data_IF_478817889531
#
_entry.id   IF_478817889531
#
_cell.length_a   1.000
_cell.length_b   1.000
_cell.length_c   1.000
_cell.angle_alpha   90.00
_cell.angle_beta   90.00
_cell.angle_gamma   90.00
#
_symmetry.space_group_name_H-M   'P 1'
#
loop_
_entity.id
_entity.type
_entity.pdbx_description
1 polymer ?
#
# COMPACT_ATOMS: atom_id res chain seq x y z
N UNK A 1 -16.27 4.50 -29.09
CA UNK A 1 -15.15 5.56 -28.51
C UNK A 1 -16.12 5.79 -27.46
N UNK A 2 -16.43 6.67 -27.41
CA UNK A 2 -17.65 7.34 -26.35
C UNK A 2 -18.23 6.27 -25.33
N UNK A 3 -19.08 4.87 -26.04
CA UNK A 3 -19.10 4.08 -24.92
C UNK A 3 -18.10 3.84 -24.22
N UNK A 4 -16.67 3.48 -24.16
CA UNK A 4 -15.40 3.54 -23.11
C UNK A 4 -15.64 4.47 -21.82
N UNK A 5 -15.75 5.69 -22.72
CA UNK A 5 -15.39 7.05 -22.00
C UNK A 5 -16.50 7.02 -20.96
N UNK A 6 -18.03 6.52 -21.33
CA UNK A 6 -19.10 6.97 -20.78
C UNK A 6 -18.71 6.30 -19.41
N UNK A 7 -18.42 5.40 -19.55
CA UNK A 7 -18.22 3.78 -18.20
C UNK A 7 -16.98 4.03 -17.59
N UNK A 8 -15.83 5.08 -18.14
CA UNK A 8 -14.85 5.14 -17.18
C UNK A 8 -14.92 6.65 -16.43
N UNK A 9 -16.17 7.54 -16.90
CA UNK A 9 -16.27 8.62 -16.18
C UNK A 9 -17.21 8.80 -15.70
N UNK A 10 -18.53 7.50 -15.57
CA UNK A 10 -19.51 7.61 -14.34
C UNK A 10 -19.11 6.95 -13.08
N UNK A 11 -17.85 6.39 -13.00
CA UNK A 11 -17.52 5.92 -12.03
C UNK A 11 -16.51 6.45 -11.44
N UNK A 12 -15.38 7.09 -12.54
CA UNK A 12 -14.21 8.00 -11.89
C UNK A 12 -14.33 9.37 -10.78
N UNK A 13 -15.50 9.64 -11.09
CA UNK A 13 -15.63 10.69 -10.00
C UNK A 13 -16.08 11.04 -8.63
N UNK A 14 -16.89 9.20 -8.40
CA UNK A 14 -17.23 8.30 -7.29
C UNK A 14 -16.00 7.79 -6.68
N UNK A 15 -14.90 7.51 -7.32
CA UNK A 15 -13.90 7.00 -6.79
C UNK A 15 -12.77 8.24 -6.43
N UNK A 16 -12.68 9.17 -6.71
CA UNK A 16 -11.70 10.37 -6.71
C UNK A 16 -12.41 11.16 -5.30
N UNK A 17 -13.63 11.05 -5.35
CA UNK A 17 -14.03 11.41 -4.23
C UNK A 17 -13.72 10.66 -3.07
N UNK A 18 -14.27 9.30 -3.17
CA UNK A 18 -13.95 8.26 -2.23
C UNK A 18 -12.44 8.15 -1.25
N UNK A 19 -11.61 8.29 -2.83
CA UNK A 19 -9.77 8.33 -2.77
C UNK A 19 -9.72 9.39 -1.65
N UNK A 20 -9.99 11.11 -1.87
CA UNK A 20 -9.93 12.41 -1.35
C UNK A 20 -10.29 11.80 0.00
N UNK A 21 -11.81 11.20 0.50
CA UNK A 21 -11.55 11.09 1.54
C UNK A 21 -10.92 10.40 2.04
N UNK A 22 -10.45 8.96 1.65
CA UNK A 22 -9.51 8.42 2.42
C UNK A 22 -8.19 9.17 2.57
N UNK A 23 -7.54 9.86 1.91
CA UNK A 23 -6.53 10.76 2.09
C UNK A 23 -6.71 11.66 3.48
N UNK A 24 -7.95 12.04 3.47
CA UNK A 24 -7.64 13.00 4.33
C UNK A 24 -8.31 12.31 5.89
N UNK A 25 -8.63 11.32 5.81
CA UNK A 25 -8.67 10.73 6.95
C UNK A 25 -7.51 10.05 7.76
N UNK A 26 -6.40 9.69 6.90
CA UNK A 26 -5.13 9.33 7.21
C UNK A 26 -4.13 10.83 7.41
N UNK A 27 -5.29 12.16 7.14
CA UNK A 27 -4.44 13.04 7.32
C UNK A 27 -4.88 13.29 8.94
N UNK A 28 -6.08 13.51 9.29
CA UNK A 28 -6.82 13.76 10.40
C UNK A 28 -6.24 12.67 10.98
N UNK A 29 -6.37 11.10 11.33
CA UNK A 29 -5.91 10.57 12.34
C UNK A 29 -5.23 9.59 12.20
N UNK A 30 -3.96 9.82 12.32
CA UNK A 30 -2.73 9.45 11.32
C UNK A 30 -2.42 8.09 12.58
N UNK A 31 -2.67 8.43 13.91
CA UNK A 31 -2.05 7.12 14.67
C UNK A 31 -3.39 6.11 14.99
N UNK A 32 -4.67 6.03 14.39
CA UNK A 32 -6.03 5.40 14.39
C UNK A 32 -5.66 4.29 13.15
N UNK A 33 -5.15 5.02 11.89
CA UNK A 33 -4.93 4.61 10.44
C UNK A 33 -4.14 2.83 10.54
N UNK A 34 -3.29 2.96 11.44
CA UNK A 34 -2.45 2.28 11.92
C UNK A 34 -2.65 1.03 12.12
N UNK A 35 -3.41 1.36 13.14
CA UNK A 35 -4.55 0.37 14.32
C UNK A 35 -5.37 -0.30 13.85
N UNK A 36 -6.23 0.51 13.21
CA UNK A 36 -7.23 -0.18 12.71
C UNK A 36 -6.78 -0.98 11.69
N UNK A 37 -5.47 -0.91 10.88
CA UNK A 37 -5.30 -1.91 9.68
C UNK A 37 -4.21 -3.48 10.22
N UNK A 38 -4.12 -2.77 11.52
CA UNK A 38 -3.48 -4.23 12.38
C UNK A 38 -4.69 -4.90 12.83
N UNK A 39 -5.53 -4.19 13.61
CA UNK A 39 -7.07 -4.74 13.86
C UNK A 39 -7.80 -5.26 12.70
N UNK A 40 -7.69 -4.83 11.71
CA UNK A 40 -8.46 -5.69 10.05
C UNK A 40 -7.61 -7.08 10.04
N UNK A 41 -6.43 -6.95 9.83
CA UNK A 41 -5.34 -8.26 9.92
C UNK A 41 -5.56 -8.80 10.85
N UNK A 42 -5.66 -8.97 11.93
CA UNK A 42 -5.74 -10.10 13.49
C UNK A 42 -7.49 -10.39 13.54
N UNK A 43 -8.36 -9.15 12.71
CA UNK A 43 -9.76 -9.96 12.95
C UNK A 43 -9.66 -10.87 11.80
N UNK A 44 -9.25 -10.79 10.85
CA UNK A 44 -9.22 -11.87 9.39
C UNK A 44 -8.45 -13.04 9.85
N UNK A 45 -7.51 -12.92 9.71
CA UNK A 45 -6.49 -13.81 10.90
C UNK A 45 -7.16 -15.00 11.73
N UNK A 46 -7.86 -14.21 12.94
CA UNK A 46 -9.08 -14.82 13.58
C UNK A 46 -9.67 -15.63 13.18
N UNK A 47 -10.40 -14.92 11.59
CA UNK A 47 -11.68 -15.84 11.38
C UNK A 47 -10.95 -16.67 10.32
N UNK A 48 -10.12 -16.73 9.55
CA UNK A 48 -8.95 -17.73 8.99
C UNK A 48 -9.29 -18.64 9.78
N UNK A 49 -8.67 -18.80 11.06
CA UNK A 49 -7.55 -19.91 12.19
C UNK A 49 -9.24 -20.32 12.23
N UNK A 50 -10.42 -19.78 12.95
CA UNK A 50 -10.95 -20.46 13.65
C UNK A 50 -12.00 -21.42 12.37
N UNK A 51 -12.71 -20.69 10.95
CA UNK A 51 -12.84 -21.31 9.70
C UNK A 51 -11.92 -22.79 10.00
N UNK A 52 -10.82 -22.71 10.08
CA UNK A 52 -9.64 -23.81 9.83
C UNK A 52 -9.87 -24.79 10.60
N UNK A 53 -10.00 -24.74 12.10
CA UNK A 53 -10.28 -25.13 13.20
C UNK A 53 -11.70 -26.35 13.26
N UNK A 54 -12.39 -25.04 12.51
CA UNK A 54 -13.74 -26.17 12.26
C UNK A 54 -14.36 -26.94 11.89
N UNK A 55 -13.22 -26.72 10.26
CA UNK A 55 -13.05 -27.26 9.65
C UNK A 55 -12.45 -28.57 9.41
N UNK A 56 -11.30 -28.65 10.38
CA UNK A 56 -10.71 -29.75 10.86
C UNK A 56 -11.44 -30.61 11.45
N UNK A 57 -12.05 -30.13 12.39
CA UNK A 57 -13.11 -30.55 13.37
C UNK A 57 -13.74 -31.62 12.81
N UNK A 58 -14.65 -31.05 11.96
CA UNK A 58 -15.32 -31.59 11.06
C UNK A 58 -14.79 -32.65 9.95
N UNK A 59 -13.57 -32.56 9.13
CA UNK A 59 -13.27 -33.57 8.50
C UNK A 59 -12.33 -34.83 9.64
N UNK A 60 -12.16 -34.29 10.46
CA UNK A 60 -11.45 -36.00 11.60
C UNK A 60 -12.34 -36.36 12.36
N UNK A 61 -13.62 -36.40 12.06
CA UNK A 61 -15.05 -37.83 12.97
C UNK A 61 -14.59 -38.54 12.53
N UNK A 62 -14.07 -39.70 13.00
CA UNK A 62 -13.68 -40.94 12.92
C UNK A 62 -12.53 -41.65 12.49
N UNK A 63 -11.50 -40.09 12.14
CA UNK A 63 -10.59 -41.03 12.12
C UNK A 63 -9.60 -41.35 13.00
N UNK A 64 -8.72 -42.41 13.30
CA UNK A 64 -7.61 -42.95 14.36
C UNK A 64 -6.28 -41.91 13.87
N UNK A 65 -5.78 -41.45 15.10
CA UNK A 65 -4.55 -40.38 15.18
C UNK A 65 -4.75 -38.91 14.45
N UNK A 66 -6.30 -38.39 14.82
CA UNK A 66 -6.38 -37.39 14.75
C UNK A 66 -5.32 -36.42 14.81
N UNK A 67 -4.79 -36.01 16.12
CA UNK A 67 -3.34 -35.38 16.13
C UNK A 67 -2.09 -35.07 15.28
N UNK A 68 -2.30 -36.27 14.26
CA UNK A 68 -1.12 -36.29 13.45
C UNK A 68 -1.46 -35.35 12.10
N UNK A 69 -2.46 -35.17 11.83
CA UNK A 69 -3.07 -34.18 10.97
C UNK A 69 -3.87 -32.74 11.49
N UNK A 70 -2.96 -32.62 12.54
CA UNK A 70 -3.74 -31.08 12.81
C UNK A 70 -2.77 -30.29 11.67
N UNK A 71 -3.82 -29.50 11.23
CA UNK A 71 -2.67 -28.84 10.62
C UNK A 71 -1.92 -27.29 11.46
N UNK A 72 -0.82 -27.56 11.61
CA UNK A 72 -0.19 -26.93 12.43
C UNK A 72 -0.71 -24.99 12.12
N UNK A 73 -0.94 -24.75 11.00
CA UNK A 73 -1.23 -23.66 10.55
C UNK A 73 -2.99 -22.84 11.49
N UNK A 74 -3.51 -23.99 11.75
CA UNK A 74 -4.89 -23.25 12.67
C UNK A 74 -4.62 -22.80 14.21
N UNK A 75 -3.51 -23.51 14.66
CA UNK A 75 -3.35 -22.90 16.18
C UNK A 75 -2.57 -21.64 16.05
N UNK A 76 -1.85 -21.64 14.77
CA UNK A 76 -0.77 -20.73 14.86
C UNK A 76 -1.64 -19.65 14.20
N UNK A 77 -2.29 -19.63 13.28
CA UNK A 77 -3.10 -18.81 13.03
C UNK A 77 -4.19 -17.88 13.73
N UNK A 78 -4.73 -18.34 14.17
CA UNK A 78 -5.88 -18.03 16.18
C UNK A 78 -5.00 -17.23 16.61
N UNK A 79 -3.59 -17.70 17.23
CA UNK A 79 -2.73 -17.37 18.22
C UNK A 79 -1.93 -16.00 17.81
N UNK A 80 -1.55 -16.09 16.09
CA UNK A 80 -1.41 -15.07 15.50
C UNK A 80 -2.55 -13.52 15.38
N UNK A 81 -3.96 -14.25 15.27
CA UNK A 81 -4.68 -13.06 15.57
C UNK A 81 -4.40 -12.68 16.66
N UNK A 82 -5.09 -13.40 17.86
CA UNK A 82 -5.00 -12.72 19.28
C UNK A 82 -3.65 -12.14 19.69
N UNK A 83 -2.80 -11.96 19.31
CA UNK A 83 -1.95 -11.75 19.49
C UNK A 83 -1.21 -10.06 19.19
N UNK A 84 -2.06 -9.62 17.88
CA UNK A 84 -2.26 -8.56 16.75
C UNK A 84 -3.19 -8.05 17.61
N UNK A 85 -4.52 -8.55 18.22
CA UNK A 85 -5.49 -7.24 18.82
C UNK A 85 -5.44 -7.29 19.89
N UNK A 86 -4.24 -7.99 20.61
CA UNK A 86 -3.91 -7.96 22.24
C UNK A 86 -3.01 -6.77 22.43
N UNK A 87 -1.80 -6.39 21.74
CA UNK A 87 -1.06 -5.18 21.70
C UNK A 87 -0.87 -4.84 20.42
N UNK A 88 -1.75 -4.13 19.61
CA UNK A 88 -1.22 -3.84 18.31
C UNK A 88 -0.45 -3.22 17.79
N UNK A 89 -0.05 -2.04 18.89
CA UNK A 89 0.78 -1.12 19.12
C UNK A 89 2.71 -1.55 18.69
N UNK A 90 2.74 -3.09 19.28
CA UNK A 90 3.98 -3.91 19.49
C UNK A 90 4.35 -4.25 17.59
N UNK A 91 3.12 -4.25 16.94
CA UNK A 91 2.89 -5.09 15.84
C UNK A 91 3.17 -3.76 14.78
N UNK A 92 2.76 -2.43 15.03
CA UNK A 92 3.04 -1.33 14.34
C UNK A 92 4.72 -1.10 14.59
N UNK A 93 5.19 -0.78 15.50
CA UNK A 93 6.72 -0.56 16.00
C UNK A 93 7.03 -1.86 15.49
N UNK A 94 7.02 -3.17 15.05
CA UNK A 94 7.86 -4.24 14.88
C UNK A 94 8.26 -4.01 13.51
N UNK A 95 6.94 -3.44 12.88
CA UNK A 95 6.36 -2.87 11.25
C UNK A 95 7.26 -2.00 10.76
N UNK A 96 7.15 -1.14 11.50
CA UNK A 96 8.00 -0.05 11.21
C UNK A 96 9.89 -0.43 11.30
N UNK A 97 10.28 -1.09 12.42
CA UNK A 97 11.87 -1.36 12.60
C UNK A 97 12.28 -2.07 11.24
N UNK A 98 11.06 -3.06 11.12
CA UNK A 98 11.66 -3.76 10.00
C UNK A 98 11.33 -2.97 8.65
N UNK A 99 10.48 -2.20 8.29
CA UNK A 99 10.20 -1.14 7.46
C UNK A 99 12.04 -0.66 7.13
N UNK A 100 12.28 -0.03 8.41
CA UNK A 100 13.72 0.83 8.71
C UNK A 100 15.01 0.25 7.95
N UNK A 101 15.06 -1.34 8.18
CA UNK A 101 16.01 -2.33 8.71
C UNK A 101 16.24 -2.83 7.03
N UNK A 102 14.94 -2.25 6.07
CA UNK A 102 14.92 -3.18 5.41
C UNK A 102 15.12 -1.68 3.87
N UNK A 103 14.90 -0.85 4.22
CA UNK A 103 15.45 0.64 3.48
C UNK A 103 16.78 1.09 3.46
N UNK A 104 17.21 0.28 4.95
CA UNK A 104 19.00 0.46 5.13
C UNK A 104 19.26 0.24 4.38
N UNK A 105 19.20 -1.14 4.48
CA UNK A 105 19.62 -2.58 3.08
C UNK A 105 19.38 -2.13 1.79
N UNK A 106 18.08 -1.53 1.39
CA UNK A 106 18.11 -1.27 0.40
C UNK A 106 18.92 -0.22 -0.51
N UNK A 107 19.30 1.04 0.60
CA UNK A 107 19.88 1.79 0.37
C UNK A 107 21.29 1.74 -0.05
N UNK A 108 22.03 0.41 0.99
CA UNK A 108 23.36 0.21 0.99
C UNK A 108 23.50 -0.32 -0.03
N UNK A 109 22.76 -0.97 -0.55
CA UNK A 109 22.35 -2.30 -2.03
C UNK A 109 22.80 -1.31 -2.99
N UNK A 110 22.02 -0.30 -2.74
CA UNK A 110 22.08 0.84 -4.26
C UNK A 110 23.10 1.96 -4.04
N UNK A 111 23.64 2.20 -3.16
CA UNK A 111 24.98 3.01 -3.37
C UNK A 111 26.17 1.99 -3.44
N UNK A 112 26.19 0.93 -3.16
CA UNK A 112 26.84 -0.05 -3.40
C UNK A 112 26.86 -0.81 -5.02
N UNK A 113 25.86 -0.47 -5.48
CA UNK A 113 25.94 -0.69 -7.20
C UNK A 113 26.29 0.19 -7.91
N UNK A 114 25.95 1.09 -7.19
CA UNK A 114 26.26 2.53 -8.28
C UNK A 114 27.67 2.99 -8.07
N UNK A 115 28.39 2.72 -6.91
CA UNK A 115 29.85 2.41 -6.35
C UNK A 115 30.66 1.45 -7.45
N UNK A 116 29.98 0.50 -7.80
CA UNK A 116 30.54 -0.92 -8.80
C UNK A 116 30.50 -0.52 -10.12
N UNK A 117 29.28 0.63 -10.22
CA UNK A 117 29.16 0.49 -11.90
C UNK A 117 30.07 2.17 -12.25
N UNK A 118 30.32 3.10 -11.23
CA UNK A 118 31.66 4.40 -11.78
C UNK A 118 33.32 3.44 -11.44
N UNK A 119 33.41 2.18 -11.07
CA UNK A 119 34.37 1.80 -11.02
C UNK A 119 34.62 0.89 -12.21
N UNK A 120 33.69 0.54 -12.71
CA UNK A 120 33.21 -0.22 -13.91
C UNK A 120 33.58 1.13 -15.37
N UNK A 121 33.85 2.00 -15.11
CA UNK A 121 33.80 3.22 -16.05
C UNK A 121 32.75 3.31 -16.27
N UNK A 122 31.43 3.12 -16.00
CA UNK A 122 30.18 4.01 -16.43
C UNK A 122 30.32 5.33 -15.75
N UNK A 123 29.59 6.37 -16.45
CA UNK A 123 29.86 8.06 -16.03
C UNK A 123 28.37 7.63 -15.19
N UNK A 124 28.58 7.35 -13.75
CA UNK A 124 27.36 8.05 -13.22
C UNK A 124 27.39 8.97 -12.39
N UNK A 125 26.02 9.99 -12.98
CA UNK A 125 26.30 11.73 -13.13
C UNK A 125 26.00 11.55 -11.08
N UNK A 126 26.69 12.68 -10.20
CA UNK A 126 26.40 12.81 -9.03
C UNK A 126 24.90 12.56 -8.35
N UNK A 127 23.57 12.96 -9.17
CA UNK A 127 22.42 13.16 -8.96
C UNK A 127 21.93 11.90 -8.52
N UNK A 128 22.49 10.49 -8.89
CA UNK A 128 21.81 9.06 -9.29
C UNK A 128 22.28 8.86 -7.30
N UNK A 129 22.90 9.37 -6.59
CA UNK A 129 23.35 9.40 -4.96
C UNK A 129 22.32 10.07 -4.07
N UNK A 130 21.41 10.72 -4.18
CA UNK A 130 20.79 11.71 -4.11
C UNK A 130 19.53 10.37 -3.43
N UNK A 131 19.07 9.58 -4.27
CA UNK A 131 17.52 9.23 -3.72
C UNK A 131 18.44 8.06 -2.61
N UNK A 132 19.76 6.70 -3.12
CA UNK A 132 19.81 6.45 -1.79
C UNK A 132 20.45 6.72 -0.64
N UNK A 133 20.67 8.31 -0.72
CA UNK A 133 21.24 8.60 0.81
C UNK A 133 19.90 8.96 1.39
N UNK A 134 19.25 9.71 0.47
CA UNK A 134 17.66 10.30 1.26
C UNK A 134 17.17 8.49 1.65
N UNK A 135 17.09 7.90 1.10
CA UNK A 135 16.23 6.47 1.71
C UNK A 135 17.16 5.90 2.58
N UNK A 136 18.87 5.99 2.60
CA UNK A 136 19.51 5.53 3.93
C UNK A 136 19.34 6.41 5.15
N UNK A 137 19.17 8.03 5.01
CA UNK A 137 18.74 8.82 5.77
C UNK A 137 17.14 8.37 6.66
N UNK A 138 16.31 8.63 5.92
CA UNK A 138 14.92 7.56 6.05
C UNK A 138 14.86 6.48 6.57
N UNK A 139 16.00 5.47 6.17
CA UNK A 139 16.08 4.30 6.92
C UNK A 139 16.43 4.65 8.32
N UNK A 140 17.70 5.17 8.76
CA UNK A 140 17.91 5.46 9.87
C UNK A 140 16.85 6.19 11.26
N UNK A 141 16.06 7.25 10.53
CA UNK A 141 14.82 7.92 11.21
C UNK A 141 13.77 6.99 11.77
N UNK A 142 13.50 5.76 10.60
CA UNK A 142 12.30 5.37 10.97
C UNK A 142 13.03 4.29 12.04
N UNK A 143 14.20 3.60 11.72
CA UNK A 143 14.77 2.85 13.03
C UNK A 143 14.94 3.32 14.27
N UNK A 144 15.17 3.87 14.63
CA UNK A 144 15.85 4.43 15.67
C UNK A 144 14.09 5.49 16.13
N UNK A 145 13.25 5.71 15.52
CA UNK A 145 11.98 6.14 16.13
C UNK A 145 10.72 6.14 15.99
N UNK A 146 10.63 4.81 15.45
CA UNK A 146 9.55 3.94 14.22
C UNK A 146 7.46 4.85 15.02
N UNK A 147 7.63 5.30 16.29
CA UNK A 147 6.66 5.87 16.82
C UNK A 147 6.62 7.16 15.72
N UNK A 148 7.17 8.00 16.34
CA UNK A 148 7.16 9.62 15.51
C UNK A 148 6.90 9.37 13.96
N UNK A 149 7.76 8.43 13.29
CA UNK A 149 7.76 8.09 11.57
C UNK A 149 6.77 7.73 11.22
N UNK A 150 5.75 6.68 11.94
CA UNK A 150 4.49 6.04 11.74
C UNK A 150 3.24 7.50 11.65
N UNK A 151 3.24 8.17 12.67
CA UNK A 151 2.64 9.75 11.85
C UNK A 151 2.94 10.72 11.19
N UNK A 152 4.50 10.50 10.80
CA UNK A 152 4.65 11.42 9.61
C UNK A 152 4.67 10.67 7.93
N UNK A 153 4.95 9.34 8.32
CA UNK A 153 4.46 8.38 7.19
C UNK A 153 3.04 8.33 6.92
N UNK A 154 2.11 8.11 7.70
CA UNK A 154 0.73 8.08 7.48
C UNK A 154 0.52 9.62 6.83
N UNK A 155 0.76 10.91 7.50
CA UNK A 155 0.18 11.49 6.99
C UNK A 155 0.71 12.39 5.28
N UNK A 156 2.11 11.67 5.13
CA UNK A 156 2.85 11.58 3.96
C UNK A 156 1.85 10.89 2.84
N UNK A 157 1.88 9.55 3.30
CA UNK A 157 0.54 9.14 2.06
C UNK A 157 -0.73 9.40 2.15
N UNK A 158 -0.77 9.67 2.99
CA UNK A 158 -2.26 10.60 3.35
C UNK A 158 -2.74 11.63 2.35
N UNK A 159 -1.64 12.72 2.41
CA UNK A 159 -1.46 13.45 1.65
C UNK A 159 -1.59 13.32 -0.02
N UNK A 160 -0.58 12.17 -0.12
CA UNK A 160 -0.03 11.60 -1.62
C UNK A 160 -1.73 11.03 -2.38
N UNK A 161 -2.68 10.37 -1.28
CA UNK A 161 -3.89 10.15 -1.86
C UNK A 161 -4.75 10.68 -1.72
N UNK A 162 -4.68 11.83 -1.04
CA UNK A 162 -5.69 13.21 -1.38
C UNK A 162 -5.34 13.63 -3.04
N UNK A 163 -4.08 14.00 -2.45
CA UNK A 163 -3.76 14.18 -4.34
C UNK A 163 -4.10 13.73 -5.34
N UNK A 164 -4.04 12.87 -5.35
CA UNK A 164 -4.47 11.73 -6.22
C UNK A 164 -6.13 11.31 -6.60
N UNK A 165 -6.39 11.78 -5.22
CA UNK A 165 -8.17 12.02 -5.45
C UNK A 165 -8.26 13.24 -6.25
N UNK A 166 -7.84 13.92 -6.14
CA UNK A 166 -8.11 15.29 -6.41
C UNK A 166 -7.48 15.60 -8.06
N UNK A 167 -6.74 15.15 -8.22
CA UNK A 167 -6.10 14.69 -9.87
C UNK A 167 -6.88 13.75 -10.85
N UNK A 168 -7.81 12.72 -9.71
CA UNK A 168 -8.67 11.89 -10.59
C UNK A 168 -10.17 12.87 -10.84
N UNK A 169 -10.24 13.51 -10.34
CA UNK A 169 -11.22 14.79 -9.91
C UNK A 169 -11.56 15.75 -10.98
N UNK A 170 -9.94 16.27 -11.62
CA UNK A 170 -9.87 16.94 -12.35
C UNK A 170 -9.65 16.42 -13.58
N UNK A 171 -9.08 15.12 -13.43
CA UNK A 171 -9.11 14.71 -14.99
C UNK A 171 -10.59 14.25 -15.57
N UNK A 172 -11.73 14.02 -14.72
CA UNK A 172 -13.02 13.87 -14.77
C UNK A 172 -13.36 15.14 -15.19
N UNK A 173 -13.36 16.09 -15.39
CA UNK A 173 -13.68 17.65 -15.15
C UNK A 173 -13.46 17.74 -17.11
N UNK A 174 -11.54 17.08 -16.71
CA UNK A 174 -11.50 17.82 -18.18
C UNK A 174 -11.91 17.30 -19.44
N UNK A 175 -11.73 15.54 -19.10
CA UNK A 175 -12.42 14.62 -20.18
C UNK A 175 -13.59 14.79 -20.54
N UNK A 176 -14.94 15.12 -19.30
CA UNK A 176 -16.38 15.28 -20.00
C UNK A 176 -16.17 16.72 -20.61
N UNK A 177 -15.22 17.70 -20.62
CA UNK A 177 -15.50 19.07 -21.59
C UNK A 177 -14.71 18.67 -23.08
N UNK A 178 -13.36 17.84 -22.83
CA UNK A 178 -12.79 17.61 -23.85
C UNK A 178 -13.10 16.74 -25.19
N UNK A 179 -13.86 15.45 -24.60
CA UNK A 179 -14.08 14.30 -25.23
C UNK A 179 -15.74 14.54 -26.23
N UNK A 180 -16.22 15.81 -25.63
CA UNK A 180 -17.69 16.06 -26.73
C UNK A 180 -16.64 17.17 -28.25
N UNK A 181 -16.07 17.68 -28.01
CA UNK A 181 -14.86 18.83 -28.77
C UNK A 181 -14.26 18.02 -29.64
N UNK A 182 -13.44 17.23 -29.17
CA UNK A 182 -13.03 15.90 -29.67
C UNK A 182 -13.57 15.31 -31.12
N UNK A 183 -14.70 14.77 -30.43
CA UNK A 183 -15.43 14.09 -31.87
C UNK A 183 -16.00 15.08 -32.48
N UNK A 184 -16.05 16.31 -32.27
CA UNK A 184 -16.51 17.15 -33.72
C UNK A 184 -15.49 17.66 -34.55
N UNK A 185 -14.16 17.80 -33.77
CA UNK A 185 -13.04 17.47 -34.80
C UNK A 185 -12.89 16.08 -35.80
N UNK A 186 -13.27 14.97 -35.33
CA UNK A 186 -12.78 14.26 -36.24
C UNK A 186 -13.89 13.40 -37.09
N UNK A 187 -15.08 14.03 -36.89
CA UNK A 187 -16.62 14.15 -37.62
C UNK A 187 -16.03 15.16 -38.99
N UNK A 188 -15.53 16.18 -38.33
CA UNK A 188 -15.27 17.35 -39.51
C UNK A 188 -14.39 16.69 -40.69
N UNK A 189 -15.45 16.98 -41.86
CA UNK A 189 -14.60 16.36 -43.38
C UNK A 189 -12.90 17.15 -42.81
N UNK A 190 -11.97 16.01 -43.57
CA UNK A 190 -10.35 16.82 -43.68
C UNK A 190 -10.74 17.61 -45.23
N UNK A 191 -10.61 18.31 -45.26
CA UNK A 191 -10.28 19.70 -46.56
C UNK A 191 -9.17 19.08 -46.65
N UNK A 192 -9.33 18.55 -48.01
CA UNK A 192 -8.22 17.93 -48.97
C UNK A 192 -6.87 19.09 -49.42
N UNK A 193 -5.90 18.86 -49.06
CA UNK A 193 -4.69 19.76 -49.31
C UNK A 193 -4.40 18.81 -50.90
#
# INVERSE_FOLDING_TARGET
>A
MEKYIKTYTGNSLLWGVLTALVGLVFIIWPDSVLRWAVYLVGILSLVAGIVQFLGFLARTRGVENRWRYLPLTSPLAVLWGILLLAKPDVWIELFMIVLGVVMLLMAVMQLVSLGQMRKAGIPVTGGYFVFPVLLLLAGIVVFFNPFATTVWLTVFFGAWVLAYGVVEMFDYFSLHKAVPAASKKIDAPKEND
#
